data_IF_345404065634
#
_entry.id   IF_345404065634
#
_cell.length_a   1.000
_cell.length_b   1.000
_cell.length_c   1.000
_cell.angle_alpha   90.00
_cell.angle_beta   90.00
_cell.angle_gamma   90.00
#
_symmetry.space_group_name_H-M   'P 1'
#
loop_
_entity.id
_entity.type
_entity.pdbx_description
1 polymer ?
#
# COMPACT_ATOMS: atom_id res chain seq x y z
N UNK A 1 -14.87 15.20 -2.52
CA UNK A 1 -13.69 15.19 -2.67
C UNK A 1 -13.66 14.33 -1.24
N UNK A 2 -12.60 13.63 -0.91
CA UNK A 2 -12.94 12.55 0.22
C UNK A 2 -11.55 12.46 0.87
N UNK A 3 -11.05 13.44 2.19
CA UNK A 3 -10.93 13.35 3.24
C UNK A 3 -11.25 12.75 4.39
N UNK A 4 -11.47 11.50 4.91
CA UNK A 4 -11.73 11.07 5.97
C UNK A 4 -11.33 11.79 7.50
N UNK A 5 -11.64 13.25 7.50
CA UNK A 5 -11.30 13.85 8.32
C UNK A 5 -12.41 13.95 9.55
N UNK A 6 -13.20 13.88 9.44
CA UNK A 6 -14.34 13.61 10.06
C UNK A 6 -15.33 14.54 10.72
N UNK A 7 -15.39 15.56 11.63
CA UNK A 7 -15.72 16.97 11.69
C UNK A 7 -14.59 17.84 12.30
N UNK A 8 -13.40 17.33 12.33
CA UNK A 8 -12.12 18.39 12.22
C UNK A 8 -11.97 18.78 10.71
N UNK A 9 -11.26 20.61 11.13
CA UNK A 9 -11.21 21.38 9.96
C UNK A 9 -9.92 20.95 9.17
N UNK A 10 -8.67 20.82 9.77
CA UNK A 10 -7.59 20.43 10.05
C UNK A 10 -7.07 19.48 10.72
N UNK A 11 -5.99 18.48 9.73
CA UNK A 11 -5.18 17.85 11.03
C UNK A 11 -3.47 18.57 11.00
N UNK A 12 -3.20 18.77 12.31
CA UNK A 12 -1.51 19.21 12.24
C UNK A 12 -0.58 17.90 12.20
N UNK A 13 0.23 18.05 11.15
CA UNK A 13 1.16 17.18 11.73
C UNK A 13 2.23 17.94 12.95
N UNK A 14 3.10 16.36 13.18
CA UNK A 14 3.91 16.99 14.66
C UNK A 14 5.04 17.99 14.39
N UNK A 15 5.45 17.64 12.69
CA UNK A 15 6.58 18.69 12.47
C UNK A 15 6.25 20.03 12.14
N UNK A 16 4.66 20.42 12.20
CA UNK A 16 4.48 21.86 12.20
C UNK A 16 3.86 22.00 13.63
N UNK A 17 3.76 21.44 14.78
CA UNK A 17 3.55 21.45 15.67
C UNK A 17 5.09 22.30 16.19
N UNK A 18 5.83 21.28 16.17
CA UNK A 18 7.55 21.36 16.16
C UNK A 18 7.62 22.98 15.76
N UNK A 19 7.17 23.47 14.56
CA UNK A 19 8.07 24.03 13.87
C UNK A 19 7.29 25.36 14.52
N UNK A 20 6.32 26.06 15.01
CA UNK A 20 5.27 26.95 15.35
C UNK A 20 5.16 26.31 16.79
N UNK A 21 5.45 25.86 17.77
CA UNK A 21 5.81 25.84 18.83
C UNK A 21 4.82 26.39 19.82
N UNK A 22 2.96 26.42 18.98
CA UNK A 22 2.01 26.76 19.89
C UNK A 22 1.72 26.46 21.31
N UNK A 23 1.39 27.09 22.19
CA UNK A 23 0.69 26.80 23.10
C UNK A 23 -0.96 26.16 22.93
N UNK A 24 -1.19 25.15 23.10
CA UNK A 24 -2.10 24.45 22.96
C UNK A 24 -2.87 23.86 24.70
N UNK A 25 -4.10 23.80 24.79
CA UNK A 25 -5.12 23.90 25.50
C UNK A 25 -5.50 22.62 25.40
N UNK A 26 -4.86 21.17 25.50
CA UNK A 26 -5.72 19.83 25.18
C UNK A 26 -7.30 19.77 26.11
N UNK A 27 -7.63 20.27 26.77
CA UNK A 27 -8.93 20.45 27.50
C UNK A 27 -9.69 21.44 26.52
N UNK A 28 -9.76 22.63 26.40
CA UNK A 28 -10.31 23.09 25.56
C UNK A 28 -10.75 23.16 23.47
N UNK A 29 -9.56 22.93 23.22
CA UNK A 29 -8.74 22.55 21.88
C UNK A 29 -8.31 23.66 21.39
N UNK A 30 -8.28 24.93 22.38
CA UNK A 30 -7.80 26.64 21.99
C UNK A 30 -6.21 26.28 21.75
N UNK A 31 -5.88 26.92 20.73
CA UNK A 31 -4.14 27.27 20.35
C UNK A 31 -3.78 28.55 20.14
N UNK A 32 -2.85 29.05 20.92
CA UNK A 32 -2.49 30.62 21.35
C UNK A 32 -0.90 30.54 20.26
N UNK A 33 -0.53 31.68 19.65
CA UNK A 33 0.65 31.94 19.01
C UNK A 33 1.28 32.88 19.82
N UNK A 34 2.30 32.56 20.40
CA UNK A 34 2.97 33.33 21.15
C UNK A 34 3.83 34.88 20.49
N UNK A 35 3.83 35.81 20.80
CA UNK A 35 4.21 36.92 19.50
C UNK A 35 5.74 36.29 18.82
N UNK A 36 5.92 36.43 17.87
CA UNK A 36 6.98 35.89 17.40
C UNK A 36 8.58 35.42 18.16
N UNK A 37 8.51 35.11 18.88
CA UNK A 37 10.46 34.09 19.21
C UNK A 37 10.91 33.26 18.32
N UNK A 38 12.11 33.98 17.76
CA UNK A 38 13.14 33.25 16.86
C UNK A 38 13.47 31.84 17.55
N UNK A 39 12.46 30.52 17.45
CA UNK A 39 12.85 29.56 17.74
C UNK A 39 14.45 28.60 17.03
N UNK A 40 14.88 29.14 18.12
CA UNK A 40 16.52 28.60 17.63
C UNK A 40 16.29 26.68 17.78
N UNK A 41 15.99 25.64 16.70
CA UNK A 41 15.93 24.24 16.64
C UNK A 41 16.79 24.10 17.24
N UNK A 42 17.46 23.70 18.49
CA UNK A 42 18.60 23.31 18.78
C UNK A 42 18.40 21.60 18.67
N UNK A 43 19.16 20.69 17.59
CA UNK A 43 18.59 19.67 17.00
C UNK A 43 18.95 18.64 18.20
N UNK A 44 18.24 18.71 18.76
CA UNK A 44 18.01 17.33 19.86
C UNK A 44 18.37 15.96 18.82
N UNK A 45 19.63 15.16 19.29
CA UNK A 45 20.13 14.19 18.24
C UNK A 45 19.97 13.15 19.30
N UNK A 46 18.38 12.85 19.45
CA UNK A 46 17.59 11.59 20.78
C UNK A 46 17.50 10.26 20.64
N UNK A 47 17.39 9.35 21.33
CA UNK A 47 17.25 7.89 21.63
C UNK A 47 16.81 6.86 20.49
N UNK A 48 16.03 7.98 19.34
CA UNK A 48 15.29 7.45 18.40
C UNK A 48 16.63 6.90 17.13
N UNK A 49 17.61 7.92 17.31
CA UNK A 49 18.64 7.85 16.12
C UNK A 49 19.51 6.63 16.32
N UNK A 50 19.59 5.73 17.30
CA UNK A 50 20.29 4.36 16.86
C UNK A 50 19.45 2.95 17.05
N UNK A 51 17.96 3.06 16.83
CA UNK A 51 17.37 1.93 16.19
C UNK A 51 17.83 0.65 15.16
N UNK A 52 18.19 0.01 15.65
CA UNK A 52 18.49 -0.88 14.57
C UNK A 52 16.23 -1.37 13.77
N UNK A 53 16.68 -1.50 12.67
CA UNK A 53 15.43 -1.26 11.92
C UNK A 53 14.54 -2.79 12.06
N UNK A 54 13.88 -2.71 13.75
CA UNK A 54 13.02 -3.81 14.34
C UNK A 54 11.88 -3.29 14.60
N UNK A 55 10.65 -3.52 14.01
CA UNK A 55 9.14 -3.15 13.62
C UNK A 55 9.07 -2.79 15.10
N UNK A 56 8.98 -1.58 15.47
CA UNK A 56 8.37 -0.74 16.97
C UNK A 56 6.54 -0.64 16.38
N UNK A 57 6.18 -2.07 16.60
CA UNK A 57 4.14 -2.02 16.94
C UNK A 57 4.55 -1.53 18.37
N UNK A 58 4.13 -0.15 18.71
CA UNK A 58 3.85 0.39 20.12
C UNK A 58 2.62 0.06 20.33
N UNK A 59 1.77 -1.06 20.08
CA UNK A 59 0.56 -1.23 20.75
C UNK A 59 1.24 -2.96 21.10
N UNK A 60 0.53 -2.97 22.43
CA UNK A 60 0.54 -4.50 22.88
C UNK A 60 0.20 -5.62 22.25
N UNK A 61 1.03 -6.45 22.08
CA UNK A 61 0.45 -7.93 21.10
C UNK A 61 -0.21 -8.48 22.00
N UNK A 62 -1.30 -8.90 21.37
CA UNK A 62 -2.83 -9.68 22.12
C UNK A 62 -2.48 -11.02 21.82
N UNK A 63 -2.69 -11.87 22.95
CA UNK A 63 -2.28 -13.28 22.46
C UNK A 63 -3.19 -14.39 21.65
N UNK A 64 -3.79 -13.28 21.20
CA UNK A 64 -4.45 -13.75 19.20
C UNK A 64 -3.78 -14.03 18.32
N UNK A 65 -2.92 -12.48 18.39
CA UNK A 65 -2.02 -11.89 17.29
C UNK A 65 -0.67 -12.54 17.59
N UNK A 66 -0.23 -12.91 19.30
CA UNK A 66 1.24 -13.88 19.61
C UNK A 66 0.58 -15.14 18.99
N UNK A 67 -0.22 -15.68 18.97
CA UNK A 67 -0.80 -16.76 18.44
C UNK A 67 -0.47 -17.03 16.86
N UNK A 68 -0.96 -15.60 16.27
CA UNK A 68 -0.96 -15.73 14.84
C UNK A 68 0.51 -15.49 14.13
N UNK A 69 1.63 -15.31 14.99
CA UNK A 69 2.65 -14.91 15.13
C UNK A 69 3.33 -16.47 15.16
N UNK A 70 3.08 -17.09 15.79
CA UNK A 70 3.54 -18.45 16.48
C UNK A 70 3.18 -19.26 14.89
N UNK A 71 1.92 -19.29 14.64
CA UNK A 71 1.63 -19.94 12.94
C UNK A 71 2.03 -19.50 12.02
N UNK A 72 2.61 -18.21 11.77
CA UNK A 72 3.58 -17.99 10.85
C UNK A 72 4.18 -18.68 10.44
N UNK A 73 4.40 -19.84 9.56
CA UNK A 73 5.38 -20.49 8.75
C UNK A 73 6.76 -19.66 8.43
N UNK A 74 7.85 -20.30 8.53
CA UNK A 74 9.10 -20.14 8.15
C UNK A 74 8.82 -19.30 7.27
N UNK A 75 9.21 -17.78 7.16
CA UNK A 75 9.15 -16.63 5.93
C UNK A 75 10.09 -17.59 4.88
N UNK A 76 9.04 -17.93 3.67
CA UNK A 76 9.92 -18.15 2.78
C UNK A 76 10.35 -16.90 2.34
N UNK A 77 11.67 -17.07 1.41
CA UNK A 77 12.28 -15.85 1.41
C UNK A 77 11.13 -15.25 -0.15
N UNK A 78 11.70 -14.43 -0.36
CA UNK A 78 10.42 -13.98 -1.41
C UNK A 78 10.97 -14.09 -2.50
N UNK A 79 12.15 -14.16 -2.64
CA UNK A 79 12.90 -14.37 -4.08
C UNK A 79 12.69 -16.07 -4.31
N UNK A 80 12.02 -16.92 -3.69
CA UNK A 80 11.35 -18.26 -3.82
C UNK A 80 10.09 -18.00 -3.85
N UNK A 81 9.02 -17.04 -3.44
CA UNK A 81 7.79 -17.56 -4.14
C UNK A 81 7.60 -16.50 -5.34
N UNK A 82 8.52 -15.70 -6.28
CA UNK A 82 8.14 -15.25 -7.15
C UNK A 82 8.97 -15.98 -8.33
N UNK A 83 8.44 -17.08 -8.73
CA UNK A 83 9.43 -17.47 -10.00
C UNK A 83 9.97 -16.48 -10.83
N UNK A 84 11.39 -16.43 -11.20
CA UNK A 84 11.95 -15.96 -11.60
C UNK A 84 11.40 -15.32 -13.36
N UNK A 85 10.83 -16.08 -13.87
CA UNK A 85 10.12 -16.02 -15.52
C UNK A 85 8.24 -16.38 -14.90
N UNK A 86 7.41 -15.17 -15.42
CA UNK A 86 5.95 -15.61 -15.41
C UNK A 86 5.48 -16.48 -16.79
N UNK A 87 6.88 -16.85 -17.29
CA UNK A 87 6.57 -17.86 -18.63
C UNK A 87 5.14 -18.78 -18.54
N UNK A 88 5.51 -19.62 -17.55
CA UNK A 88 4.33 -20.81 -17.43
C UNK A 88 3.15 -20.38 -16.67
N UNK A 89 2.21 -20.47 -16.85
CA UNK A 89 0.72 -20.58 -16.02
C UNK A 89 0.86 -21.70 -14.51
N UNK A 90 0.70 -21.40 -13.38
CA UNK A 90 0.75 -22.23 -12.43
C UNK A 90 0.19 -23.13 -12.52
N UNK A 91 0.09 -24.50 -11.71
CA UNK A 91 -0.64 -25.71 -12.25
C UNK A 91 -1.80 -25.72 -11.33
N UNK A 92 -2.75 -26.14 -12.03
CA UNK A 92 -3.98 -25.94 -11.60
C UNK A 92 -4.56 -26.42 -10.37
N UNK A 93 -5.54 -25.73 -9.99
CA UNK A 93 -5.72 -25.62 -8.54
C UNK A 93 -7.27 -25.75 -8.60
N UNK A 94 -7.49 -26.17 -6.91
CA UNK A 94 -9.08 -26.40 -6.75
C UNK A 94 -9.91 -25.60 -6.87
N UNK A 95 -9.03 -24.50 -6.81
CA UNK A 95 -9.91 -23.15 -7.31
C UNK A 95 -9.94 -22.34 -8.19
N UNK A 96 -9.58 -23.32 -9.12
CA UNK A 96 -9.74 -22.75 -10.95
C UNK A 96 -11.42 -23.14 -11.33
N UNK A 97 -11.74 -21.92 -11.83
CA UNK A 97 -13.34 -21.14 -11.84
C UNK A 97 -13.10 -21.88 -13.40
N UNK A 98 -14.14 -22.69 -13.90
CA UNK A 98 -15.03 -22.96 -14.68
C UNK A 98 -15.81 -21.74 -15.44
N UNK A 99 -16.04 -21.27 -16.57
CA UNK A 99 -16.73 -20.60 -17.02
C UNK A 99 -18.10 -21.59 -17.15
N UNK A 100 -19.14 -21.66 -16.89
CA UNK A 100 -20.16 -22.17 -17.07
C UNK A 100 -21.13 -21.50 -18.31
N UNK A 101 -21.03 -22.08 -19.55
CA UNK A 101 -22.49 -21.53 -20.27
C UNK A 101 -23.23 -21.98 -20.35
N UNK A 102 -24.46 -21.18 -20.35
CA UNK A 102 -25.89 -21.57 -20.47
C UNK A 102 -26.12 -22.32 -22.10
N UNK A 103 -26.98 -23.67 -21.45
CA UNK A 103 -27.09 -24.47 -22.91
C UNK A 103 -27.56 -24.07 -24.35
N UNK A 104 -27.82 -23.04 -24.46
CA UNK A 104 -28.40 -22.04 -25.69
C UNK A 104 -27.45 -20.93 -25.78
N UNK A 105 -26.57 -21.07 -25.50
CA UNK A 105 -25.10 -19.73 -25.90
C UNK A 105 -24.67 -20.15 -26.86
N UNK A 106 -25.15 -19.04 -27.82
CA UNK A 106 -24.35 -19.19 -29.53
C UNK A 106 -23.36 -17.88 -29.28
N UNK A 107 -21.99 -18.75 -29.54
CA UNK A 107 -21.01 -17.55 -29.82
C UNK A 107 -21.03 -16.87 -30.76
N UNK A 108 -20.13 -15.56 -30.39
CA UNK A 108 -21.03 -13.96 -31.26
C UNK A 108 -19.78 -13.97 -31.73
N UNK A 109 -19.30 -13.98 -32.80
CA UNK A 109 -18.05 -13.41 -33.44
C UNK A 109 -18.12 -11.79 -34.02
N UNK A 110 -17.86 -10.98 -32.68
CA UNK A 110 -17.64 -9.40 -33.25
C UNK A 110 -16.21 -9.12 -33.53
N UNK A 111 -16.79 -7.86 -34.60
CA UNK A 111 -15.75 -7.56 -35.37
C UNK A 111 -14.25 -6.80 -34.17
N UNK A 112 -13.53 -7.05 -34.57
CA UNK A 112 -12.00 -5.82 -34.03
C UNK A 112 -12.22 -4.63 -34.54
N UNK A 113 -11.80 -3.98 -33.15
CA UNK A 113 -11.81 -2.41 -33.69
C UNK A 113 -10.62 -2.50 -34.87
N UNK A 114 -10.75 -1.95 -36.03
CA UNK A 114 -9.25 -1.53 -36.75
C UNK A 114 -8.20 -0.82 -36.24
N UNK A 115 -7.03 -2.15 -35.81
CA UNK A 115 -5.98 -1.14 -35.36
C UNK A 115 -5.44 -0.18 -36.71
N UNK A 116 -4.37 0.52 -36.33
CA UNK A 116 -3.30 1.38 -36.69
C UNK A 116 -2.03 0.75 -37.38
N UNK A 117 -1.35 0.95 -38.41
CA UNK A 117 -0.13 -0.22 -38.70
C UNK A 117 0.56 -0.19 -37.88
N UNK A 118 1.05 0.47 -36.83
CA UNK A 118 2.01 0.80 -35.85
C UNK A 118 1.73 0.02 -34.68
N UNK A 119 0.08 0.02 -34.32
CA UNK A 119 -0.33 -0.71 -33.18
C UNK A 119 -0.37 -2.23 -33.18
N UNK A 120 -0.87 -2.25 -34.91
CA UNK A 120 -0.66 -3.85 -35.19
C UNK A 120 1.06 -4.21 -35.28
N UNK A 121 1.85 -3.60 -35.49
CA UNK A 121 3.01 -4.11 -35.77
C UNK A 121 3.50 -4.34 -33.83
N UNK A 122 3.18 -3.82 -33.48
CA UNK A 122 3.42 -4.14 -31.56
C UNK A 122 3.16 -5.27 -31.34
N UNK A 123 1.06 -5.19 -32.03
CA UNK A 123 0.60 -6.57 -31.64
C UNK A 123 0.91 -7.70 -31.90
N UNK A 124 1.84 -7.68 -33.34
CA UNK A 124 2.06 -8.89 -33.90
C UNK A 124 3.88 -9.31 -33.23
N UNK A 125 4.54 -8.38 -32.60
CA UNK A 125 5.52 -8.41 -31.94
C UNK A 125 5.46 -9.30 -30.43
N UNK A 126 4.23 -8.62 -29.80
CA UNK A 126 3.87 -8.90 -28.90
C UNK A 126 3.57 -10.63 -28.75
N UNK A 127 2.48 -10.51 -29.89
CA UNK A 127 2.36 -12.22 -29.86
C UNK A 127 3.51 -13.35 -30.14
N UNK A 128 4.36 -12.92 -31.31
CA UNK A 128 5.60 -13.65 -31.41
C UNK A 128 6.46 -13.69 -30.27
N UNK A 129 6.72 -12.91 -29.39
CA UNK A 129 7.28 -13.32 -28.34
C UNK A 129 6.73 -14.23 -27.34
N UNK A 130 5.32 -14.34 -26.97
CA UNK A 130 4.63 -14.50 -26.16
C UNK A 130 3.76 -16.00 -26.12
N UNK A 131 3.81 -16.58 -27.61
CA UNK A 131 3.13 -17.29 -27.92
C UNK A 131 4.45 -18.66 -28.36
#
# INVERSE_FOLDING_TARGET
MISGIGDEDMILGLLWLRHHNPEINWETGEIQFPPQRRIQIKRFKGVLDNSEAEVLIGAKITASQEMAQQQQTVKRDIEELIPRKAEQFPPARAYDHAIDLKPDFVPRNCKLYPLSPTEQEEQDKFLEENL
#
